data_IF_577374517231
#
_entry.id   IF_577374517231
#
_cell.length_a   1.000
_cell.length_b   1.000
_cell.length_c   1.000
_cell.angle_alpha   90.00
_cell.angle_beta   90.00
_cell.angle_gamma   90.00
#
_symmetry.space_group_name_H-M   'P 1'
#
loop_
_entity.id
_entity.type
_entity.pdbx_description
1 polymer ?
#
# COMPACT_ATOMS: atom_id res chain seq x y z
N UNK A 1 13.55 5.94 -9.90
CA UNK A 1 13.44 5.39 -8.23
C UNK A 1 11.86 4.51 -8.15
N UNK A 2 11.37 3.66 -7.53
CA UNK A 2 10.38 2.74 -7.71
C UNK A 2 9.77 3.92 -6.32
N UNK A 3 8.24 4.53 -6.33
CA UNK A 3 7.88 4.96 -5.23
C UNK A 3 7.92 3.95 -3.74
N UNK A 4 8.68 4.19 -2.93
CA UNK A 4 8.32 3.55 -2.07
C UNK A 4 7.07 4.57 -0.59
N UNK A 5 6.30 3.40 -0.41
CA UNK A 5 5.18 3.75 0.55
C UNK A 5 5.80 3.58 1.91
N UNK A 6 5.18 4.87 2.02
CA UNK A 6 5.72 5.26 3.81
C UNK A 6 4.82 4.39 5.12
N UNK A 7 5.51 3.90 6.39
CA UNK A 7 4.52 3.37 7.36
C UNK A 7 3.05 3.92 7.65
N UNK A 8 3.31 5.31 6.92
CA UNK A 8 2.14 6.19 7.95
C UNK A 8 1.35 6.27 6.31
N UNK A 9 1.42 6.42 5.18
CA UNK A 9 0.99 5.96 4.18
C UNK A 9 -0.01 4.40 3.91
N UNK A 10 0.83 3.66 4.16
CA UNK A 10 0.23 2.57 4.65
C UNK A 10 -0.72 1.96 5.58
N UNK A 11 -0.50 3.17 6.90
CA UNK A 11 -1.58 3.02 7.89
C UNK A 11 -2.90 4.04 7.81
N UNK A 12 -2.83 4.69 6.23
CA UNK A 12 -3.23 5.48 5.86
C UNK A 12 -4.37 4.93 5.01
N UNK A 13 -4.63 3.63 3.96
CA UNK A 13 -4.68 3.04 3.17
C UNK A 13 -5.80 2.01 4.58
N UNK A 14 -5.02 1.63 5.34
CA UNK A 14 -5.73 0.64 5.99
C UNK A 14 -6.56 0.89 6.75
N UNK A 15 -7.08 2.10 7.69
CA UNK A 15 -7.86 2.93 8.14
C UNK A 15 -8.76 3.51 7.30
N UNK A 16 -8.64 3.78 5.77
CA UNK A 16 -9.55 4.27 4.94
C UNK A 16 -10.46 3.14 5.04
N UNK A 17 -9.72 1.45 4.41
CA UNK A 17 -10.43 0.31 4.36
C UNK A 17 -10.96 0.20 5.35
N UNK A 18 -11.27 0.23 6.60
CA UNK A 18 -11.95 0.18 8.03
C UNK A 18 -12.95 0.99 7.99
N UNK A 19 -12.99 2.62 7.19
CA UNK A 19 -14.32 3.12 7.37
C UNK A 19 -14.64 2.61 6.14
N UNK A 20 -14.32 2.29 4.77
CA UNK A 20 -15.12 1.59 3.68
C UNK A 20 -16.22 -0.04 4.45
N UNK A 21 -15.49 -0.85 4.70
CA UNK A 21 -16.29 -1.77 5.40
C UNK A 21 -16.80 -2.03 6.56
N UNK A 22 -16.76 -0.52 7.37
CA UNK A 22 -17.85 -0.14 8.37
C UNK A 22 -19.08 0.81 7.87
N UNK A 23 -18.98 0.95 6.26
CA UNK A 23 -19.95 1.80 5.57
C UNK A 23 -19.72 3.06 5.62
N UNK A 24 -19.12 3.73 6.68
CA UNK A 24 -18.91 5.15 6.96
C UNK A 24 -18.14 6.01 6.06
N UNK A 25 -17.17 6.02 4.97
CA UNK A 25 -16.96 6.27 4.22
C UNK A 25 -17.69 6.81 2.65
N UNK A 26 -18.88 5.70 2.43
CA UNK A 26 -19.91 5.50 2.01
C UNK A 26 -21.36 6.35 1.97
N UNK A 27 -21.53 6.56 3.71
CA UNK A 27 -22.25 7.90 4.24
C UNK A 27 -21.36 9.14 4.08
N UNK A 28 -19.90 9.37 4.23
CA UNK A 28 -19.94 10.44 4.09
C UNK A 28 -19.17 11.09 2.86
N UNK A 29 -19.17 10.11 2.37
CA UNK A 29 -19.57 10.83 0.14
C UNK A 29 -21.19 11.02 0.07
N UNK A 30 -21.92 10.14 0.97
CA UNK A 30 -23.48 10.61 0.72
C UNK A 30 -23.58 12.06 0.94
N UNK A 31 -23.26 12.20 2.04
CA UNK A 31 -23.97 13.78 3.41
C UNK A 31 -22.56 14.66 2.34
N UNK A 32 -21.59 14.42 1.62
CA UNK A 32 -21.05 15.74 1.32
C UNK A 32 -19.92 16.39 2.37
N UNK A 33 -19.29 15.10 3.22
CA UNK A 33 -18.40 15.69 4.23
C UNK A 33 -17.06 15.25 3.96
N UNK A 34 -17.21 14.66 3.09
CA UNK A 34 -15.65 14.20 2.45
C UNK A 34 -14.48 14.91 2.09
N UNK A 35 -13.58 15.08 3.44
CA UNK A 35 -12.53 15.85 3.43
C UNK A 35 -11.28 15.48 2.53
N UNK A 36 -11.59 16.56 1.36
CA UNK A 36 -10.90 16.26 0.38
C UNK A 36 -9.29 16.05 0.72
N UNK A 37 -8.60 16.83 1.30
CA UNK A 37 -7.17 17.01 1.93
C UNK A 37 -6.42 15.88 2.36
N UNK A 38 -7.20 15.04 3.36
CA UNK A 38 -6.94 14.07 4.55
C UNK A 38 -7.03 12.62 3.52
N UNK A 39 -7.66 12.82 1.89
CA UNK A 39 -8.19 11.93 0.67
C UNK A 39 -7.42 11.89 0.00
N UNK A 40 -6.20 13.00 -0.63
CA UNK A 40 -5.65 13.11 -1.30
C UNK A 40 -3.71 12.62 -0.80
N UNK A 41 -3.58 13.06 0.06
CA UNK A 41 -2.65 11.87 0.39
C UNK A 41 -2.76 10.25 0.73
N UNK A 42 -4.10 9.61 1.17
CA UNK A 42 -4.50 8.40 1.12
C UNK A 42 -4.49 7.93 -0.40
N UNK A 43 -5.47 8.71 -1.24
CA UNK A 43 -5.54 8.16 -2.67
C UNK A 43 -4.29 8.32 -3.27
N UNK A 44 -3.04 9.13 -3.04
CA UNK A 44 -1.73 8.85 -3.67
C UNK A 44 -0.85 7.63 -3.55
N UNK A 45 -1.13 7.20 -2.24
CA UNK A 45 -0.87 6.14 -1.26
C UNK A 45 -1.14 4.78 -2.49
N UNK A 46 -2.31 4.88 -2.28
CA UNK A 46 -3.21 3.87 -3.36
C UNK A 46 -2.48 3.80 -4.37
N UNK A 47 -2.68 4.48 -4.93
CA UNK A 47 -1.70 4.95 -6.92
C UNK A 47 -0.16 4.34 -6.76
N UNK A 48 0.51 4.64 -5.48
CA UNK A 48 1.64 4.15 -5.56
C UNK A 48 1.47 2.61 -5.20
N UNK A 49 0.59 1.99 -4.31
CA UNK A 49 0.07 0.42 -4.42
C UNK A 49 -0.16 -0.30 -5.70
N UNK A 50 -0.75 0.41 -6.56
CA UNK A 50 -1.43 0.06 -7.85
C UNK A 50 -0.44 0.08 -8.60
N UNK A 51 0.58 0.88 -8.62
CA UNK A 51 2.01 0.61 -9.62
C UNK A 51 3.07 -0.64 -8.74
N UNK A 52 2.86 -0.74 -7.72
CA UNK A 52 3.41 -1.95 -7.20
C UNK A 52 3.03 -2.92 -8.05
N UNK A 53 1.48 -3.08 -7.82
CA UNK A 53 1.11 -4.10 -8.28
C UNK A 53 0.76 -4.28 -10.00
N UNK A 54 1.14 -3.08 -10.46
CA UNK A 54 1.52 -3.23 -12.14
C UNK A 54 2.74 -3.98 -12.29
N UNK A 55 3.77 -3.69 -11.29
CA UNK A 55 4.95 -4.07 -11.71
C UNK A 55 5.41 -5.80 -11.25
N UNK A 56 4.78 -6.21 -10.07
CA UNK A 56 5.17 -7.25 -9.51
C UNK A 56 4.19 -8.23 -8.85
N UNK A 57 3.04 -8.08 -9.91
CA UNK A 57 1.67 -8.74 -9.53
C UNK A 57 1.56 -9.23 -11.22
N UNK A 58 2.07 -10.26 -11.44
CA UNK A 58 1.77 -10.39 -12.92
C UNK A 58 0.79 -10.72 -13.71
N UNK A 59 -0.11 -11.73 -12.66
CA UNK A 59 -1.85 -12.28 -12.95
C UNK A 59 -2.75 -11.08 -12.98
N UNK A 60 -2.53 -9.89 -12.74
CA UNK A 60 -3.86 -8.81 -12.94
C UNK A 60 -3.04 -7.41 -13.04
N UNK A 61 -1.44 -7.68 -13.82
CA UNK A 61 -0.93 -6.74 -14.23
C UNK A 61 -1.64 -5.35 -15.02
N UNK A 62 -2.82 -5.45 -15.36
CA UNK A 62 -3.14 -4.72 -16.56
C UNK A 62 -4.27 -4.27 -15.72
N UNK A 63 -4.82 -5.07 -14.75
CA UNK A 63 -6.32 -4.54 -13.88
C UNK A 63 -5.40 -3.10 -13.16
N UNK A 64 -4.26 -3.29 -12.47
CA UNK A 64 -3.69 -2.27 -11.73
C UNK A 64 -2.98 -1.28 -12.77
N UNK A 65 -2.70 -1.64 -13.79
CA UNK A 65 -2.15 -0.47 -14.60
C UNK A 65 -3.62 0.61 -14.94
N UNK A 66 -4.55 -0.12 -15.27
CA UNK A 66 -6.23 1.00 -15.62
C UNK A 66 -6.31 1.44 -14.61
N UNK A 67 -6.77 0.62 -13.45
CA UNK A 67 -6.97 1.28 -12.16
C UNK A 67 -5.91 2.77 -11.89
N UNK A 68 -4.67 2.68 -11.99
CA UNK A 68 -4.02 3.48 -11.78
C UNK A 68 -3.91 4.69 -12.81
N UNK A 69 -3.95 4.42 -13.96
CA UNK A 69 -3.95 5.57 -14.65
C UNK A 69 -5.15 6.59 -14.73
N UNK A 70 -6.29 5.78 -14.73
CA UNK A 70 -7.91 6.27 -14.12
C UNK A 70 -7.47 7.08 -12.92
N UNK A 71 -7.27 6.70 -11.94
CA UNK A 71 -6.96 7.32 -10.89
C UNK A 71 -6.21 8.41 -11.09
N UNK A 72 -5.27 8.90 -12.13
CA UNK A 72 -4.31 10.25 -12.57
C UNK A 72 -5.11 11.23 -12.87
N UNK A 73 -6.13 10.56 -14.19
CA UNK A 73 -6.80 11.97 -14.47
C UNK A 73 -8.07 11.47 -13.76
N UNK A 74 -8.43 10.97 -12.78
CA UNK A 74 -9.68 11.48 -11.50
C UNK A 74 -9.03 10.74 -10.37
N UNK A 75 -9.18 11.52 -9.43
CA UNK A 75 -9.02 10.52 -7.97
C UNK A 75 -10.22 10.45 -7.37
N UNK A 76 -11.38 10.66 -7.72
CA UNK A 76 -12.90 10.11 -7.29
C UNK A 76 -12.85 8.33 -7.74
N UNK A 77 -12.36 7.95 -8.88
CA UNK A 77 -12.07 6.34 -9.04
C UNK A 77 -11.11 5.72 -8.59
N UNK A 78 -10.26 6.50 -7.99
CA UNK A 78 -9.61 5.52 -6.74
C UNK A 78 -10.34 5.64 -5.51
N UNK A 79 -10.82 6.38 -5.41
CA UNK A 79 -12.04 6.50 -4.13
C UNK A 79 -13.24 5.31 -4.46
N UNK A 80 -13.94 5.51 -5.37
CA UNK A 80 -14.67 4.39 -6.14
C UNK A 80 -13.99 2.97 -6.02
N UNK A 81 -12.73 2.87 -6.75
CA UNK A 81 -12.24 1.57 -6.25
C UNK A 81 -11.85 0.93 -5.39
N UNK A 82 -11.81 2.21 -4.06
CA UNK A 82 -11.63 1.43 -2.24
C UNK A 82 -12.79 1.25 -1.91
N UNK A 83 -13.63 1.61 -2.24
CA UNK A 83 -15.09 1.75 -1.64
C UNK A 83 -15.81 0.69 -2.64
N UNK A 84 -15.61 0.31 -3.75
CA UNK A 84 -15.93 -1.36 -4.38
C UNK A 84 -15.56 -2.47 -4.31
N UNK A 85 -13.97 -2.33 -4.39
CA UNK A 85 -13.25 -3.38 -4.46
C UNK A 85 -12.16 -3.39 -2.96
N UNK A 86 -12.56 -3.37 -1.81
CA UNK A 86 -11.58 -2.91 -0.66
C UNK A 86 -10.79 -4.15 -0.10
N UNK A 87 -10.99 -5.12 -0.38
CA UNK A 87 -10.38 -6.17 -0.63
C UNK A 87 -9.17 -6.62 -1.69
N UNK A 88 -9.14 -6.27 -2.45
CA UNK A 88 -8.04 -5.97 -3.15
C UNK A 88 -7.35 -5.10 -3.50
N UNK A 89 -7.70 -4.29 -2.75
CA UNK A 89 -6.94 -3.21 -1.43
C UNK A 89 -5.70 -3.70 -1.01
N UNK A 90 -6.43 -4.33 0.21
CA UNK A 90 -5.79 -5.18 1.32
C UNK A 90 -5.25 -6.50 1.03
N UNK A 91 -5.41 -7.16 0.02
CA UNK A 91 -4.76 -8.47 -0.52
C UNK A 91 -3.52 -7.21 -1.07
N UNK A 92 -3.50 -6.30 -2.15
CA UNK A 92 -2.11 -5.41 -2.29
C UNK A 92 -1.25 -4.92 -1.19
N UNK A 93 -1.91 -4.39 -0.35
CA UNK A 93 -1.24 -3.84 0.84
C UNK A 93 -0.12 -5.41 1.74
N UNK A 94 -0.69 -6.73 1.40
CA UNK A 94 -0.46 -7.34 1.77
C UNK A 94 0.85 -8.03 0.90
N UNK A 95 0.21 -8.32 0.07
CA UNK A 95 1.61 -8.31 -1.28
C UNK A 95 3.05 -7.34 -1.02
N UNK A 96 2.77 -6.24 -0.65
CA UNK A 96 3.59 -5.12 -0.80
C UNK A 96 4.53 -5.37 0.83
N UNK A 97 4.14 -5.39 1.70
CA UNK A 97 4.35 -6.15 3.05
C UNK A 97 5.29 -7.25 3.08
N UNK A 98 5.08 -7.95 2.27
CA UNK A 98 5.51 -9.47 2.14
C UNK A 98 6.81 -9.05 1.26
N UNK A 99 6.77 -8.21 0.31
CA UNK A 99 8.09 -8.48 -1.07
C UNK A 99 8.92 -7.13 0.23
N UNK A 100 8.50 -6.43 0.82
CA UNK A 100 9.34 -5.91 1.95
C UNK A 100 9.94 -6.40 2.76
N UNK A 101 9.19 -7.11 2.98
CA UNK A 101 10.21 -8.34 4.12
C UNK A 101 10.72 -9.02 3.25
N UNK A 102 10.98 -9.73 2.76
CA UNK A 102 11.54 -10.99 1.45
C UNK A 102 12.86 -9.90 1.04
N UNK A 103 12.35 -8.77 0.73
CA UNK A 103 13.98 -7.90 -0.17
C UNK A 103 14.57 -7.14 1.36
N UNK A 104 13.85 -6.88 2.75
CA UNK A 104 14.92 -6.67 3.37
C UNK A 104 15.58 -8.35 4.40
N UNK A 105 15.05 -9.35 4.10
CA UNK A 105 16.10 -11.03 4.28
C UNK A 105 17.09 -10.65 3.33
N UNK A 106 16.48 -10.63 2.30
CA UNK A 106 17.47 -10.69 1.14
C UNK A 106 18.59 -9.42 1.29
N UNK A 107 18.36 -8.74 1.75
CA UNK A 107 19.77 -7.46 1.90
C UNK A 107 20.42 -8.07 3.28
N UNK A 108 20.07 -8.70 4.40
CA UNK A 108 20.84 -8.77 5.44
C UNK A 108 21.54 -10.04 4.87
N UNK A 109 20.99 -11.06 4.29
CA UNK A 109 21.43 -12.59 3.76
C UNK A 109 22.56 -12.25 3.11
N UNK A 110 22.52 -10.96 2.04
CA UNK A 110 23.81 -10.42 1.19
C UNK A 110 24.72 -9.45 1.98
N UNK A 111 24.62 -9.08 3.39
CA UNK A 111 25.45 -8.78 4.22
C UNK A 111 26.32 -9.35 5.13
N UNK A 112 27.79 -9.37 4.26
CA UNK A 112 28.76 -9.65 5.27
C UNK A 112 28.80 -9.23 6.56
N UNK A 113 28.59 -10.59 7.85
CA UNK A 113 28.35 -10.11 9.33
C UNK A 113 29.05 -9.22 9.88
N UNK A 114 30.49 -9.04 9.23
CA UNK A 114 31.60 -8.15 9.88
C UNK A 114 31.36 -7.14 9.39
N UNK A 115 30.20 -6.64 8.58
CA UNK A 115 29.50 -5.02 8.15
C UNK A 115 28.39 -4.57 8.53
N UNK A 116 27.71 -6.00 9.60
CA UNK A 116 26.38 -5.49 10.53
C UNK A 116 26.55 -4.39 11.70
N UNK A 117 25.84 -3.73 11.35
CA UNK A 117 25.79 -3.27 12.67
C UNK A 117 24.87 -3.95 13.80
N UNK A 118 25.21 -3.52 14.97
CA UNK A 118 24.06 -3.65 16.12
C UNK A 118 22.85 -3.48 15.33
N UNK A 119 22.38 -2.60 14.96
CA UNK A 119 21.24 -2.17 14.63
C UNK A 119 20.40 -3.02 13.64
N UNK A 120 21.26 -3.52 12.49
CA UNK A 120 20.98 -4.67 11.73
C UNK A 120 20.79 -5.54 12.05
N UNK A 121 21.49 -6.55 12.81
CA UNK A 121 21.24 -7.53 13.35
C UNK A 121 20.32 -7.66 13.94
N UNK A 122 19.93 -6.75 15.75
CA UNK A 122 18.62 -6.44 15.89
C UNK A 122 17.52 -6.64 14.56
N UNK A 123 16.97 -5.67 13.75
CA UNK A 123 16.52 -5.81 12.72
C UNK A 123 16.06 -7.57 11.70
N UNK A 124 17.32 -7.89 11.87
CA UNK A 124 17.37 -9.41 11.39
C UNK A 124 16.83 -10.31 12.11
N UNK A 125 17.08 -10.23 13.48
CA UNK A 125 16.81 -10.95 14.25
C UNK A 125 15.16 -11.19 14.44
N UNK A 126 14.75 -9.69 14.64
CA UNK A 126 13.54 -9.70 14.70
C UNK A 126 12.44 -10.34 13.61
N UNK A 127 12.98 -10.31 12.17
CA UNK A 127 13.08 -10.94 10.83
C UNK A 127 12.12 -12.79 10.74
N UNK A 128 13.60 -12.91 11.21
CA UNK A 128 13.51 -14.48 11.47
C UNK A 128 12.95 -15.65 12.64
N UNK A 129 13.17 -14.38 14.35
CA UNK A 129 12.53 -14.69 15.46
C UNK A 129 10.99 -15.36 15.17
N UNK A 130 10.22 -15.61 14.04
CA UNK A 130 9.03 -16.15 14.57
C UNK A 130 8.81 -17.25 13.77
#
# INVERSE_FOLDING_TARGET
MEPQISREELEGIEKLIVKVNHGELQQQVQKGHYSQADSDSVLSAIRKLLEFGEKHIKTRASDYKLYRTNGESNPMLLLGLAINNPQMIQELVSQYRLAERNAAKEKFFSMKVADMTGADLAQFLQLVGK
#
